data_IF_408617721165
#
_entry.id   IF_408617721165
#
_cell.length_a   1.000
_cell.length_b   1.000
_cell.length_c   1.000
_cell.angle_alpha   90.00
_cell.angle_beta   90.00
_cell.angle_gamma   90.00
#
_symmetry.space_group_name_H-M   'P 1'
#
loop_
_entity.id
_entity.type
_entity.pdbx_description
1 polymer ?
#
# COMPACT_ATOMS: atom_id res chain seq x y z
N UNK A 1 4.43 4.82 22.70
CA UNK A 1 5.60 5.92 22.03
C UNK A 1 5.15 4.97 20.56
N UNK A 2 5.35 6.14 19.75
CA UNK A 2 4.79 5.75 18.62
C UNK A 2 5.97 5.54 17.28
N UNK A 3 5.71 4.79 16.42
CA UNK A 3 6.77 4.63 15.17
C UNK A 3 6.11 4.98 14.13
N UNK A 4 6.90 4.92 13.41
CA UNK A 4 6.93 5.94 12.11
C UNK A 4 7.12 4.51 10.90
N UNK A 5 5.17 4.53 10.15
CA UNK A 5 5.39 3.55 9.49
C UNK A 5 4.92 4.19 7.81
N UNK A 6 5.61 3.83 7.09
CA UNK A 6 5.79 4.61 5.79
C UNK A 6 4.83 3.02 5.05
N UNK A 7 3.87 3.63 4.20
CA UNK A 7 2.74 3.27 3.41
C UNK A 7 2.53 3.53 2.24
N UNK A 8 2.92 2.42 1.29
CA UNK A 8 2.37 2.91 -0.42
C UNK A 8 0.67 2.68 -0.66
N UNK A 9 0.08 3.15 -1.74
CA UNK A 9 -1.03 2.95 -1.69
C UNK A 9 -1.29 3.16 -2.86
N UNK A 10 -2.16 2.05 -3.69
CA UNK A 10 -2.36 2.28 -5.63
C UNK A 10 -3.45 2.24 -5.16
N UNK A 11 -4.04 2.38 -6.88
CA UNK A 11 -5.58 2.14 -7.40
C UNK A 11 -5.28 2.10 -8.71
N UNK A 12 -6.35 0.97 -9.30
CA UNK A 12 -6.55 0.80 -10.62
C UNK A 12 -7.69 1.09 -11.08
N UNK A 13 -8.29 0.73 -10.16
CA UNK A 13 -9.92 0.37 -10.74
C UNK A 13 -11.26 1.14 -10.03
N UNK A 14 -12.03 1.38 -10.73
CA UNK A 14 -13.05 2.23 -10.32
C UNK A 14 -12.84 3.63 -9.79
N UNK A 15 -13.54 4.61 -9.31
CA UNK A 15 -12.78 5.76 -8.58
C UNK A 15 -11.46 5.60 -7.85
N UNK A 16 -10.69 5.42 -8.30
CA UNK A 16 -9.14 5.51 -7.64
C UNK A 16 -9.04 6.60 -6.63
N UNK A 17 -9.15 7.92 -7.10
CA UNK A 17 -9.00 9.16 -5.95
C UNK A 17 -9.61 8.58 -4.88
N UNK A 18 -11.32 8.36 -5.36
CA UNK A 18 -11.83 7.93 -3.87
C UNK A 18 -11.67 7.16 -3.06
N UNK A 19 -11.48 5.46 -3.26
CA UNK A 19 -10.64 4.53 -3.00
C UNK A 19 -9.11 4.62 -2.22
N UNK A 20 -8.54 5.80 -2.70
CA UNK A 20 -6.96 6.38 -2.11
C UNK A 20 -8.22 7.24 -0.65
N UNK A 21 -8.85 8.21 -0.92
CA UNK A 21 -9.18 9.04 -0.06
C UNK A 21 -10.09 7.95 1.11
N UNK A 22 -10.82 6.78 0.84
CA UNK A 22 -11.15 6.14 1.72
C UNK A 22 -10.26 5.19 2.45
N UNK A 23 -9.45 4.73 2.32
CA UNK A 23 -8.48 4.07 2.76
C UNK A 23 -7.69 4.49 3.39
N UNK A 24 -7.36 6.02 3.18
CA UNK A 24 -6.71 7.23 4.31
C UNK A 24 -6.94 7.23 5.19
N UNK A 25 -8.57 7.40 4.84
CA UNK A 25 -9.42 7.74 6.10
C UNK A 25 -9.53 6.53 7.28
N UNK A 26 -9.58 4.95 6.73
CA UNK A 26 -9.36 4.04 7.49
C UNK A 26 -8.18 3.77 8.13
N UNK A 27 -6.85 3.96 7.08
CA UNK A 27 -5.78 4.00 8.37
C UNK A 27 -5.78 5.09 9.55
N UNK A 28 -6.33 6.34 9.43
CA UNK A 28 -6.25 7.11 10.20
C UNK A 28 -7.08 6.83 11.41
N UNK A 29 -8.23 6.02 11.15
CA UNK A 29 -8.77 5.52 12.08
C UNK A 29 -8.67 4.16 13.27
N UNK A 30 -8.03 2.94 12.24
CA UNK A 30 -7.95 2.28 12.73
C UNK A 30 -5.96 1.11 12.37
N UNK A 31 -5.31 2.32 12.13
CA UNK A 31 -3.74 1.69 11.94
C UNK A 31 -3.03 2.63 12.64
N UNK A 32 -3.19 4.15 12.80
CA UNK A 32 -2.18 5.42 13.36
C UNK A 32 -3.19 6.63 12.86
N UNK A 33 -2.28 7.12 13.58
CA UNK A 33 -2.18 9.23 12.83
C UNK A 33 -2.06 9.40 11.49
N UNK A 34 -2.42 9.08 10.41
CA UNK A 34 -2.02 10.00 9.04
C UNK A 34 -1.10 11.07 9.43
N UNK A 35 -0.18 11.35 9.34
CA UNK A 35 0.55 12.32 9.89
C UNK A 35 0.87 13.20 7.84
N UNK A 36 1.38 12.60 6.90
CA UNK A 36 1.64 13.04 5.75
C UNK A 36 1.52 12.28 4.36
N UNK A 37 0.71 13.05 3.48
CA UNK A 37 0.38 12.06 2.37
C UNK A 37 1.08 12.88 1.17
N UNK A 38 2.04 12.29 0.37
CA UNK A 38 2.53 12.73 -0.92
C UNK A 38 1.39 12.88 -1.86
N UNK A 39 2.01 13.55 -2.89
CA UNK A 39 0.92 13.96 -4.18
C UNK A 39 0.35 12.44 -4.86
N UNK A 40 -0.12 12.46 -5.46
CA UNK A 40 -0.41 11.15 -6.34
C UNK A 40 0.18 11.51 -7.82
N UNK A 41 0.43 10.06 -8.14
CA UNK A 41 1.65 9.56 -9.04
C UNK A 41 0.75 8.74 -9.84
N UNK A 42 0.43 8.83 -11.28
CA UNK A 42 -0.32 7.68 -11.88
C UNK A 42 1.00 6.96 -12.94
N UNK A 43 0.59 5.70 -12.71
CA UNK A 43 1.78 5.23 -13.47
C UNK A 43 1.52 4.14 -14.70
N UNK A 44 1.67 3.35 -14.78
CA UNK A 44 1.15 2.28 -15.80
C UNK A 44 1.05 1.15 -14.93
N UNK A 45 0.38 -0.53 -15.21
CA UNK A 45 0.62 -1.28 -14.79
C UNK A 45 1.83 -2.11 -14.80
N UNK A 46 2.31 -2.64 -13.10
CA UNK A 46 3.26 -3.79 -13.43
C UNK A 46 3.10 -4.70 -13.04
N UNK A 47 3.58 -5.74 -14.51
CA UNK A 47 3.61 -7.62 -14.25
C UNK A 47 2.75 -7.74 -14.53
N UNK A 48 1.71 -6.98 -15.25
CA UNK A 48 0.34 -7.36 -16.31
C UNK A 48 -0.19 -6.52 -16.83
N UNK A 49 -0.52 -6.83 -17.86
CA UNK A 49 -1.25 -6.55 -19.26
C UNK A 49 -2.81 -5.83 -18.56
N UNK A 50 -3.19 -4.16 -18.79
CA UNK A 50 -3.71 -3.66 -18.41
C UNK A 50 -3.98 -2.09 -19.07
N UNK A 51 -5.17 -1.90 -19.31
CA UNK A 51 -5.13 -0.34 -19.80
C UNK A 51 -5.79 0.59 -18.63
N UNK A 52 -6.03 -0.19 -17.52
CA UNK A 52 -6.20 1.42 -16.33
C UNK A 52 -4.83 1.33 -15.55
N UNK A 53 -4.50 2.63 -15.46
CA UNK A 53 -3.49 3.40 -15.31
C UNK A 53 -3.94 2.98 -13.61
N UNK A 54 -2.75 2.66 -12.43
CA UNK A 54 -2.58 3.37 -11.01
C UNK A 54 -2.53 4.27 -10.87
N UNK A 55 -3.15 5.08 -9.81
CA UNK A 55 -2.83 6.00 -9.07
C UNK A 55 -2.50 6.04 -7.60
N UNK A 56 -0.80 5.96 -7.48
CA UNK A 56 -0.10 5.50 -6.46
C UNK A 56 -0.08 6.42 -5.69
N UNK A 57 0.42 6.68 -4.18
CA UNK A 57 1.06 7.68 -3.34
C UNK A 57 1.55 6.97 -2.13
N UNK A 58 2.12 7.87 -1.39
CA UNK A 58 2.94 7.16 0.07
C UNK A 58 2.59 8.31 1.12
N UNK A 59 1.88 7.82 2.43
CA UNK A 59 2.00 8.39 3.41
C UNK A 59 2.84 8.06 4.38
N UNK A 60 2.35 8.60 5.44
CA UNK A 60 3.71 8.47 6.93
C UNK A 60 2.41 8.23 7.72
N UNK A 61 2.24 7.52 8.84
CA UNK A 61 1.53 7.10 9.77
C UNK A 61 2.27 6.93 11.56
N UNK A 62 1.99 7.51 11.72
CA UNK A 62 2.06 7.26 13.67
C UNK A 62 1.75 6.23 13.89
N UNK A 63 1.99 5.07 14.54
CA UNK A 63 1.22 4.36 14.87
C UNK A 63 1.80 3.32 16.60
N UNK A 64 1.19 3.16 17.15
CA UNK A 64 1.29 1.99 18.12
C UNK A 64 1.32 0.89 18.24
N UNK A 65 1.04 0.34 16.98
CA UNK A 65 1.12 -1.18 17.00
C UNK A 65 1.94 -1.83 15.88
N UNK A 66 1.58 -3.20 16.07
CA UNK A 66 3.43 -3.98 15.92
C UNK A 66 3.29 -3.75 14.30
N UNK A 67 4.40 -4.09 13.55
CA UNK A 67 4.79 -4.36 12.42
C UNK A 67 2.97 -5.28 11.72
N UNK A 68 3.21 -6.80 12.22
CA UNK A 68 2.54 -7.73 12.13
C UNK A 68 1.11 -7.22 11.88
N UNK A 69 0.98 -6.20 12.72
CA UNK A 69 -0.73 -5.81 13.40
C UNK A 69 -0.95 -5.21 12.27
N UNK A 70 -0.06 -3.91 12.33
CA UNK A 70 -0.41 -3.41 10.99
C UNK A 70 -0.57 -3.76 9.37
N UNK A 71 0.09 -5.18 9.22
CA UNK A 71 0.22 -5.99 7.84
C UNK A 71 -1.15 -6.14 7.85
N UNK A 72 -1.37 -6.90 9.00
CA UNK A 72 -2.74 -7.55 9.14
C UNK A 72 -4.65 -6.27 9.12
N UNK A 73 -4.25 -5.24 9.37
CA UNK A 73 -5.07 -4.51 9.83
C UNK A 73 -5.23 -3.40 8.11
N UNK A 74 -4.03 -3.72 7.78
CA UNK A 74 -3.88 -3.10 5.93
C UNK A 74 -4.81 -3.77 5.15
N UNK A 75 -4.79 -5.13 5.59
CA UNK A 75 -5.36 -6.25 4.72
C UNK A 75 -6.63 -6.19 4.80
N UNK A 76 -7.57 -5.82 5.89
CA UNK A 76 -8.68 -5.76 6.29
C UNK A 76 -9.25 -4.71 5.55
N UNK A 77 -8.39 -3.56 5.59
CA UNK A 77 -9.11 -2.41 4.76
C UNK A 77 -8.73 -2.23 3.18
N UNK A 78 -8.11 -3.34 2.25
CA UNK A 78 -8.29 -3.86 1.54
C UNK A 78 -9.51 -4.55 0.67
N UNK A 79 -9.72 -5.41 1.58
CA UNK A 79 -10.69 -6.45 1.75
C UNK A 79 -12.15 -5.25 1.76
N UNK A 80 -12.07 -4.68 2.59
CA UNK A 80 -13.56 -3.61 2.83
C UNK A 80 -13.45 -2.96 1.78
N UNK A 81 -12.05 -2.48 1.02
CA UNK A 81 -12.78 -1.87 0.10
C UNK A 81 -12.79 -2.58 -1.12
N UNK A 82 -13.17 -3.70 -1.60
CA UNK A 82 -13.39 -4.15 -2.44
C UNK A 82 -13.07 -5.10 -2.89
N UNK A 83 -11.42 -5.45 -2.32
CA UNK A 83 -10.50 -6.37 -2.96
C UNK A 83 -10.65 -7.62 -2.48
N UNK A 84 -11.67 -8.48 -2.91
CA UNK A 84 -12.80 -9.52 -2.78
C UNK A 84 -11.26 -10.35 -3.52
N UNK A 85 -11.25 -10.46 -4.44
CA UNK A 85 -10.33 -11.43 -4.88
C UNK A 85 -9.03 -11.09 -4.85
N UNK A 86 -8.24 -12.45 -4.03
CA UNK A 86 -6.77 -12.55 -4.23
C UNK A 86 -5.73 -12.72 -5.23
N UNK A 87 -5.04 -12.89 -6.05
CA UNK A 87 -4.42 -13.35 -7.00
C UNK A 87 -4.14 -14.36 -6.73
N UNK A 88 -5.68 -14.94 -7.24
CA UNK A 88 -5.78 -16.72 -7.34
C UNK A 88 -5.61 -17.01 -9.02
N UNK A 89 -5.08 -18.25 -8.94
CA UNK A 89 -5.08 -18.53 -10.08
C UNK A 89 -6.11 -19.08 -10.33
N UNK A 90 -6.75 -19.12 -11.80
CA UNK A 90 -8.35 -19.32 -12.27
C UNK A 90 -7.77 -20.69 -12.97
N UNK A 91 -6.30 -20.58 -13.66
CA UNK A 91 -5.41 -21.56 -14.86
C UNK A 91 -4.20 -22.47 -14.15
N UNK A 92 -4.00 -22.08 -12.76
CA UNK A 92 -2.71 -22.34 -12.08
C UNK A 92 -1.69 -21.43 -11.86
N UNK A 93 -1.94 -20.74 -12.67
CA UNK A 93 -0.62 -19.16 -12.60
C UNK A 93 -1.25 -18.11 -11.74
N UNK A 94 -0.26 -17.66 -11.07
CA UNK A 94 -0.60 -16.62 -10.61
C UNK A 94 -0.62 -15.67 -11.40
N UNK A 95 -1.85 -14.64 -10.94
CA UNK A 95 -2.17 -13.45 -11.76
C UNK A 95 -2.23 -12.30 -10.81
N UNK A 96 -1.18 -10.99 -11.67
CA UNK A 96 -1.53 -9.81 -10.88
C UNK A 96 -3.01 -9.39 -11.67
N UNK A 97 -4.02 -8.69 -10.80
CA UNK A 97 -5.13 -7.99 -11.11
C UNK A 97 -5.01 -6.76 -10.90
N UNK A 98 -6.11 -5.93 -11.52
CA UNK A 98 -6.62 -4.40 -11.36
C UNK A 98 -7.15 -5.13 -9.70
N UNK A 99 -7.01 -3.75 -9.41
CA UNK A 99 -7.42 -3.47 -7.74
C UNK A 99 -7.75 -2.42 -7.42
N UNK A 100 -9.10 -2.31 -6.74
CA UNK A 100 -9.46 -1.55 -6.07
C UNK A 100 -8.66 -0.36 -5.02
N UNK A 101 -7.86 -0.70 -4.28
CA UNK A 101 -6.87 -0.79 -3.26
C UNK A 101 -5.79 -1.34 -3.12
N UNK A 102 -4.79 -0.83 -2.92
CA UNK A 102 -3.53 -2.01 -2.96
C UNK A 102 -2.55 -1.25 -1.56
N UNK A 103 -2.26 -1.42 -0.35
CA UNK A 103 -1.42 -1.10 0.16
C UNK A 103 -0.41 -1.54 0.81
N UNK A 104 0.91 -1.37 0.55
CA UNK A 104 2.48 -2.10 0.84
C UNK A 104 2.96 -1.32 1.96
N UNK A 105 3.90 -2.06 3.23
CA UNK A 105 4.08 -1.30 4.05
C UNK A 105 5.56 -1.25 3.65
N UNK A 106 6.43 0.01 3.84
CA UNK A 106 7.40 0.15 2.94
C UNK A 106 8.58 0.10 4.23
N UNK A 107 8.47 0.61 5.12
CA UNK A 107 9.40 0.87 6.34
C UNK A 107 8.86 1.21 7.88
N UNK A 108 9.20 0.06 8.90
CA UNK A 108 8.46 0.50 10.06
C UNK A 108 9.82 0.88 10.96
N UNK A 109 10.10 2.46 11.04
CA UNK A 109 11.04 2.72 12.01
C UNK A 109 12.33 2.51 11.36
N UNK A 110 13.83 1.81 12.27
CA UNK A 110 14.73 1.32 11.21
C UNK A 110 14.58 -0.31 11.04
N UNK A 111 13.86 -0.97 11.66
CA UNK A 111 13.15 -2.44 12.02
C UNK A 111 13.72 -3.12 10.43
N UNK A 112 14.27 -3.79 10.45
CA UNK A 112 14.57 -5.08 9.61
C UNK A 112 13.59 -6.11 9.98
N UNK A 113 12.77 -6.68 9.13
CA UNK A 113 11.99 -8.01 9.06
C UNK A 113 12.03 -8.89 7.82
N UNK A 114 12.17 -9.85 8.05
CA UNK A 114 12.76 -11.24 7.00
C UNK A 114 11.85 -12.30 7.53
N UNK A 115 10.12 -12.31 6.81
CA UNK A 115 9.42 -13.49 7.24
C UNK A 115 9.08 -13.73 5.82
N UNK A 116 8.19 -15.04 5.71
CA UNK A 116 7.70 -15.05 4.60
C UNK A 116 6.27 -14.22 4.80
N UNK A 117 5.93 -13.57 5.61
CA UNK A 117 4.30 -12.68 5.61
C UNK A 117 4.73 -11.44 4.94
N UNK A 118 6.34 -10.90 5.92
CA UNK A 118 6.34 -9.32 6.06
C UNK A 118 7.88 -9.51 5.73
N UNK A 119 8.57 -8.10 4.81
CA UNK A 119 10.23 -8.26 4.78
C UNK A 119 9.94 -6.84 4.77
N UNK A 120 10.61 -6.21 5.47
CA UNK A 120 11.10 -4.70 5.54
C UNK A 120 12.41 -4.36 5.93
N UNK A 121 12.64 -3.36 5.01
CA UNK A 121 12.05 -2.63 4.53
C UNK A 121 11.38 -3.47 3.14
N UNK A 122 10.68 -2.74 2.50
CA UNK A 122 10.07 -3.17 1.51
C UNK A 122 10.80 -3.47 0.21
N UNK A 123 11.09 -5.08 0.05
CA UNK A 123 11.98 -5.22 -1.16
C UNK A 123 12.39 -4.31 -1.89
N UNK A 124 11.51 -4.13 -2.81
CA UNK A 124 11.21 -3.55 -4.47
C UNK A 124 11.10 -2.36 -4.06
N UNK A 125 11.08 -1.51 -2.94
CA UNK A 125 10.79 -0.18 -3.09
C UNK A 125 11.56 0.60 -4.08
N UNK A 126 12.99 0.80 -3.74
CA UNK A 126 14.26 1.19 -4.80
C UNK A 126 14.25 1.00 -5.96
N UNK A 127 13.50 0.19 -6.48
CA UNK A 127 13.54 0.31 -8.02
C UNK A 127 11.91 1.03 -8.53
N UNK A 128 11.22 1.25 -8.01
CA UNK A 128 9.97 1.96 -7.93
C UNK A 128 9.76 3.56 -7.99
N UNK A 129 9.24 3.93 -9.10
CA UNK A 129 9.76 5.42 -8.42
C UNK A 129 8.68 6.02 -8.47
N UNK A 130 7.60 5.27 -8.35
CA UNK A 130 6.26 5.31 -8.33
C UNK A 130 5.90 5.08 -6.46
N UNK A 131 7.00 4.51 -5.79
CA UNK A 131 7.27 4.55 -4.18
C UNK A 131 8.50 5.42 -3.85
N UNK A 132 9.45 5.59 -4.40
CA UNK A 132 10.59 6.50 -3.97
C UNK A 132 10.46 7.82 -4.33
N UNK A 133 9.89 8.27 -5.38
CA UNK A 133 9.38 9.61 -5.28
C UNK A 133 8.39 10.27 -4.51
N UNK A 134 7.18 10.14 -4.38
CA UNK A 134 6.45 10.32 -3.30
C UNK A 134 7.20 10.18 -1.46
N UNK A 135 7.90 8.86 -1.64
CA UNK A 135 8.42 9.10 -0.38
C UNK A 135 9.30 10.21 -0.28
N UNK A 136 10.41 10.53 -0.96
CA UNK A 136 10.90 11.62 -1.03
C UNK A 136 10.76 13.21 -0.55
N UNK A 137 9.17 13.31 -1.36
CA UNK A 137 8.40 14.43 -1.34
C UNK A 137 8.09 14.42 0.58
N UNK A 138 7.79 13.41 1.10
CA UNK A 138 6.92 13.52 2.84
C UNK A 138 8.39 12.89 3.52
N UNK A 139 9.60 12.84 3.00
CA UNK A 139 10.40 12.41 4.08
C UNK A 139 11.33 13.41 4.93
#
# INVERSE_FOLDING_TARGET
MTHKLYLSLGSNLGNREENLRRALALIDERVGSVYRVSSPMETDPVGFSSTNKFINLVCLVHTMMSPMSCLRETQKIEQELGRTQKSTCTDGTLQHFDRTIDIDLLTYDDIIIDTPELTLPHPRMQDRDFVMRPLEEIS
#
